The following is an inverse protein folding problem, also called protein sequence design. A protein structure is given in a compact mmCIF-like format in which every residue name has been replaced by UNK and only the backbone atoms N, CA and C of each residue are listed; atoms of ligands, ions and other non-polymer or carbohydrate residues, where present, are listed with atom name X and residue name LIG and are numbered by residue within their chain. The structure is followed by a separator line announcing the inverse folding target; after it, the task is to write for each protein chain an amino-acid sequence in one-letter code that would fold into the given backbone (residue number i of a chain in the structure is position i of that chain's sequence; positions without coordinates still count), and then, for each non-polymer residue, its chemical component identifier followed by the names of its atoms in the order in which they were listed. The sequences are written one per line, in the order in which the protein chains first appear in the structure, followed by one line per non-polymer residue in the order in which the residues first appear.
data_IF_417684199312
#
_entry.id   IF_417684199312
#
_cell.length_a   1.000
_cell.length_b   1.000
_cell.length_c   1.000
_cell.angle_alpha   90.00
_cell.angle_beta   90.00
_cell.angle_gamma   90.00
#
_symmetry.space_group_name_H-M   'P 1'
#
loop_
_entity.id
_entity.type
_entity.pdbx_description
1 polymer ?
#
# COMPACT_ATOMS: atom_id res chain seq x y z
N UNK A 1 -18.88 17.45 28.23
CA UNK A 1 -17.61 17.60 28.01
C UNK A 1 -17.61 17.31 26.29
N UNK A 2 -17.23 18.26 25.41
CA UNK A 2 -17.59 17.88 23.96
C UNK A 2 -15.96 17.37 24.07
N UNK A 3 -16.09 16.12 23.99
CA UNK A 3 -14.78 15.28 23.50
C UNK A 3 -14.09 15.86 22.37
N UNK A 4 -13.13 16.60 21.96
CA UNK A 4 -12.66 17.29 21.04
C UNK A 4 -11.57 16.65 20.23
N UNK A 5 -11.31 14.99 20.39
CA UNK A 5 -11.19 13.91 19.63
C UNK A 5 -11.71 12.95 19.48
N UNK A 6 -11.27 12.32 18.30
CA UNK A 6 -11.99 10.83 18.31
C UNK A 6 -11.47 10.13 19.11
N UNK A 7 -12.22 8.85 19.26
CA UNK A 7 -11.28 7.78 20.28
C UNK A 7 -10.33 7.10 19.31
N UNK A 8 -9.05 7.38 20.46
CA UNK A 8 -8.28 6.43 20.18
C UNK A 8 -8.42 5.00 19.90
N UNK A 9 -9.05 4.18 20.62
CA UNK A 9 -9.69 2.71 20.51
C UNK A 9 -10.93 2.58 19.48
N UNK A 10 -10.99 3.18 18.24
CA UNK A 10 -12.18 3.34 17.67
C UNK A 10 -13.43 3.50 18.34
N UNK A 11 -14.65 3.84 17.48
CA UNK A 11 -15.78 4.37 17.53
C UNK A 11 -16.17 4.75 16.60
N UNK A 12 -17.70 4.24 16.97
CA UNK A 12 -18.69 4.62 15.58
C UNK A 12 -19.08 6.20 15.22
N UNK A 13 -18.49 6.37 13.73
CA UNK A 13 -18.88 7.74 13.35
C UNK A 13 -19.90 7.61 12.52
N UNK A 14 -20.80 8.88 12.56
CA UNK A 14 -21.82 9.03 11.42
C UNK A 14 -21.79 10.34 11.20
N UNK A 15 -21.21 10.64 9.80
CA UNK A 15 -21.71 11.45 9.30
C UNK A 15 -23.24 11.66 8.57
N UNK A 16 -24.18 13.03 8.81
CA UNK A 16 -25.46 13.68 8.67
C UNK A 16 -24.98 14.64 7.68
N UNK A 17 -26.29 14.95 6.89
CA UNK A 17 -26.54 15.97 6.24
C UNK A 17 -27.51 17.12 7.23
N UNK A 18 -27.74 18.17 6.67
CA UNK A 18 -28.28 19.26 7.61
C UNK A 18 -30.06 18.85 7.97
N UNK A 19 -30.35 18.14 7.25
CA UNK A 19 -31.43 17.70 7.26
C UNK A 19 -32.00 16.41 7.99
N UNK A 20 -30.46 15.05 8.57
CA UNK A 20 -30.38 14.84 9.57
C UNK A 20 -30.85 13.19 8.89
N UNK A 21 -30.25 13.12 7.36
CA UNK A 21 -29.97 11.74 6.74
C UNK A 21 -28.71 11.46 6.39
N UNK A 22 -28.29 10.04 7.10
CA UNK A 22 -27.12 9.81 7.03
C UNK A 22 -26.01 9.67 5.90
N UNK A 23 -25.33 10.09 5.29
CA UNK A 23 -24.46 9.69 4.47
C UNK A 23 -23.46 8.92 4.73
N UNK A 24 -22.49 8.68 6.36
CA UNK A 24 -21.57 7.90 6.44
C UNK A 24 -21.72 7.64 8.27
N UNK A 25 -22.04 6.07 7.96
CA UNK A 25 -21.87 5.30 9.39
C UNK A 25 -20.90 3.85 9.10
N UNK A 26 -19.89 3.96 10.02
CA UNK A 26 -19.03 3.12 10.32
C UNK A 26 -18.30 3.20 11.41
N UNK A 27 -17.69 1.71 12.24
CA UNK A 27 -16.54 1.75 13.07
C UNK A 27 -16.00 1.90 12.59
N UNK A 28 -14.34 2.53 12.99
CA UNK A 28 -12.95 2.48 12.96
C UNK A 28 -12.03 1.89 14.50
N UNK A 29 -11.69 1.01 14.48
CA UNK A 29 -10.97 0.27 15.25
C UNK A 29 -8.92 0.83 15.22
N UNK A 30 -8.89 -0.17 16.47
CA UNK A 30 -7.24 0.33 16.73
C UNK A 30 -6.28 -1.02 16.44
N UNK A 31 -6.88 -1.91 16.95
CA UNK A 31 -6.76 -3.31 16.78
C UNK A 31 -6.19 -4.02 15.02
N UNK A 32 -5.35 -4.18 14.82
CA UNK A 32 -4.74 -5.44 13.61
C UNK A 32 -6.55 -6.25 13.25
N UNK A 33 -6.76 -5.76 11.48
CA UNK A 33 -6.25 -5.14 10.59
C UNK A 33 -6.07 -3.95 10.12
N UNK A 34 -6.15 -2.81 11.71
CA UNK A 34 -6.29 -1.80 11.11
C UNK A 34 -5.02 -1.08 10.65
N UNK A 35 -4.90 0.21 9.93
CA UNK A 35 -3.41 0.98 9.85
C UNK A 35 -2.89 1.29 11.48
N UNK A 36 -2.43 0.47 12.03
CA UNK A 36 -1.41 0.45 13.54
C UNK A 36 -0.72 1.78 13.54
N UNK A 37 0.26 2.35 12.49
CA UNK A 37 0.67 3.57 12.20
C UNK A 37 -0.48 4.72 12.64
N UNK A 38 -1.08 4.54 12.59
CA UNK A 38 -2.40 6.11 13.21
C UNK A 38 -2.92 5.77 14.21
N UNK A 39 -2.62 4.70 15.32
CA UNK A 39 -2.24 4.78 16.72
C UNK A 39 -1.35 4.78 17.21
N UNK A 40 -0.86 6.43 17.76
CA UNK A 40 0.20 7.03 18.10
C UNK A 40 1.34 7.42 17.82
N UNK A 41 1.63 7.06 16.29
CA UNK A 41 2.88 7.06 15.80
C UNK A 41 2.85 8.43 15.06
N UNK A 42 1.50 8.96 15.11
CA UNK A 42 1.37 10.82 14.68
C UNK A 42 1.04 10.39 13.61
N UNK A 43 0.54 9.91 12.66
CA UNK A 43 -0.02 9.38 11.57
C UNK A 43 -1.86 9.94 11.95
N UNK A 44 -2.43 10.41 10.85
CA UNK A 44 -4.09 10.16 10.88
C UNK A 44 -4.06 9.41 9.81
N UNK A 45 -5.52 8.58 10.27
CA UNK A 45 -5.85 7.44 9.51
C UNK A 45 -6.80 8.57 7.64
N UNK A 46 -6.16 7.62 7.34
CA UNK A 46 -6.70 8.36 5.53
C UNK A 46 -7.50 7.11 4.82
N UNK A 47 -8.56 7.72 4.13
CA UNK A 47 -9.16 6.86 2.91
C UNK A 47 -8.45 6.81 1.66
N UNK A 48 -8.20 5.68 1.51
CA UNK A 48 -7.42 5.32 0.30
C UNK A 48 -8.03 6.11 -1.27
N UNK A 49 -9.31 5.66 -1.27
CA UNK A 49 -9.62 6.40 -2.44
C UNK A 49 -11.02 6.92 -2.12
N UNK A 50 -11.34 7.69 -1.53
CA UNK A 50 -12.54 8.34 -1.10
C UNK A 50 -13.84 9.08 -1.93
N UNK A 51 -13.54 8.76 -3.29
CA UNK A 51 -14.38 9.16 -4.60
C UNK A 51 -14.85 7.98 -5.22
N UNK A 52 -14.69 6.75 -4.70
CA UNK A 52 -15.23 5.56 -4.94
C UNK A 52 -16.07 5.29 -3.97
N UNK A 53 -16.36 5.99 -3.01
CA UNK A 53 -17.28 5.76 -1.71
C UNK A 53 -16.88 4.22 -1.20
N UNK A 54 -15.59 3.48 -0.78
CA UNK A 54 -15.69 2.14 -0.78
C UNK A 54 -16.14 1.57 0.61
N UNK A 55 -15.73 0.70 1.19
CA UNK A 55 -16.81 -0.04 2.02
C UNK A 55 -15.79 1.16 3.39
N UNK A 56 -16.18 1.73 4.23
CA UNK A 56 -15.74 2.13 5.34
C UNK A 56 -15.46 1.70 6.15
N UNK A 57 -16.11 0.40 6.29
CA UNK A 57 -15.61 -0.18 7.80
C UNK A 57 -14.44 -1.87 7.24
N UNK A 58 -14.12 -1.64 6.25
CA UNK A 58 -13.34 -2.16 6.01
C UNK A 58 -11.55 -1.75 6.14
N UNK A 59 -11.21 -2.05 7.03
CA UNK A 59 -9.24 -2.18 7.12
C UNK A 59 -8.70 -1.87 5.85
N UNK A 60 -8.93 -2.30 4.53
CA UNK A 60 -8.10 -2.24 3.70
C UNK A 60 -9.16 -0.62 2.59
N UNK A 61 -9.33 -0.09 3.11
CA UNK A 61 -9.85 0.78 2.68
C UNK A 61 -9.40 2.23 3.46
N UNK A 62 -8.43 1.91 3.93
CA UNK A 62 -7.67 2.50 5.13
C UNK A 62 -6.74 2.77 4.59
N UNK A 63 -5.32 3.74 4.70
CA UNK A 63 -3.73 3.70 4.84
C UNK A 63 -3.61 4.88 6.34
N UNK A 64 -2.34 5.00 6.84
CA UNK A 64 -1.65 6.09 6.92
C UNK A 64 -1.57 7.22 6.39
N UNK A 65 -1.55 8.68 7.04
CA UNK A 65 -0.86 9.35 5.83
C UNK A 65 0.34 9.68 5.54
N UNK A 66 0.96 10.20 5.06
CA UNK A 66 1.98 10.17 4.42
C UNK A 66 3.09 11.20 5.47
N UNK A 67 2.63 11.89 6.10
CA UNK A 67 3.36 12.81 7.24
C UNK A 67 2.53 12.50 9.15
N UNK A 68 3.37 12.49 9.61
CA UNK A 68 3.14 13.04 11.01
C UNK A 68 2.65 14.45 10.98
N UNK A 69 1.27 14.11 11.78
CA UNK A 69 0.54 15.20 11.89
C UNK A 69 -0.11 15.62 10.76
N UNK A 70 -0.22 14.80 9.91
CA UNK A 70 -1.25 14.54 8.54
C UNK A 70 -1.06 15.47 7.55
N UNK A 71 -2.23 15.91 7.00
CA UNK A 71 -1.82 16.97 6.12
C UNK A 71 -3.23 17.36 6.19
N UNK A 72 -3.68 18.61 7.27
CA UNK A 72 -5.05 19.30 7.02
C UNK A 72 -6.00 19.98 6.03
N UNK A 73 -6.47 19.75 4.93
CA UNK A 73 -6.86 20.81 4.59
C UNK A 73 -6.68 20.07 2.92
N UNK A 74 -5.67 19.47 2.86
CA UNK A 74 -5.34 18.97 1.77
C UNK A 74 -5.34 17.76 1.35
N UNK A 75 -4.75 17.37 0.16
CA UNK A 75 -4.76 15.99 -0.31
C UNK A 75 -3.46 15.45 -0.31
N UNK A 76 -3.63 13.90 0.30
CA UNK A 76 -2.14 13.07 0.97
C UNK A 76 -1.88 12.23 -0.11
N UNK A 77 -2.59 12.37 -1.71
CA UNK A 77 -2.26 11.35 -2.67
C UNK A 77 -1.11 12.41 -3.48
N UNK A 78 0.19 11.71 -3.83
CA UNK A 78 1.10 12.29 -4.59
C UNK A 78 0.89 11.54 -6.15
N UNK A 79 1.89 12.10 -7.22
CA UNK A 79 1.77 12.12 -8.51
C UNK A 79 3.38 11.69 -8.69
N UNK A 80 3.33 10.55 -9.40
CA UNK A 80 4.67 11.02 -10.32
C UNK A 80 5.59 12.15 -10.57
N UNK A 81 6.31 12.63 -10.77
CA UNK A 81 7.17 13.51 -11.65
C UNK A 81 8.19 12.98 -11.68
N UNK A 82 8.70 13.15 -13.56
CA UNK A 82 10.13 13.04 -13.71
C UNK A 82 9.77 11.65 -14.82
N UNK A 83 11.29 11.05 -15.16
CA UNK A 83 11.50 10.11 -16.23
C UNK A 83 11.10 8.71 -15.38
N UNK A 84 10.26 7.64 -15.92
CA UNK A 84 10.05 6.92 -15.63
C UNK A 84 11.43 5.62 -15.21
N UNK A 85 12.25 5.53 -15.79
CA UNK A 85 13.18 4.88 -16.18
C UNK A 85 14.61 5.51 -15.73
N UNK A 86 14.68 6.50 -14.92
CA UNK A 86 15.58 6.98 -14.38
C UNK A 86 15.95 6.01 -13.25
N UNK A 87 17.54 6.23 -13.07
CA UNK A 87 18.16 5.93 -11.66
C UNK A 87 18.87 7.03 -11.13
N UNK A 88 18.92 7.28 -10.35
CA UNK A 88 19.81 8.66 -9.93
C UNK A 88 21.18 8.11 -9.07
N UNK A 89 20.96 7.48 -7.66
CA UNK A 89 21.51 6.95 -6.96
C UNK A 89 22.01 5.77 -7.40
N UNK A 90 21.98 5.14 -8.57
CA UNK A 90 22.18 4.31 -9.11
C UNK A 90 22.37 2.57 -7.99
N UNK A 91 21.22 2.57 -7.78
CA UNK A 91 20.72 1.27 -7.12
C UNK A 91 20.17 0.15 -7.85
N UNK A 92 19.92 1.10 -8.79
CA UNK A 92 19.11 -0.58 -10.24
C UNK A 92 17.83 -0.32 -9.73
N UNK A 93 17.10 0.27 -8.96
CA UNK A 93 15.51 0.29 -8.84
C UNK A 93 15.25 1.70 -9.62
N UNK A 94 14.46 1.48 -10.60
CA UNK A 94 13.89 2.90 -11.47
C UNK A 94 12.77 3.68 -10.79
N UNK A 95 13.32 5.05 -11.12
CA UNK A 95 12.77 6.15 -10.51
C UNK A 95 10.73 5.93 -10.07
N UNK A 96 10.42 4.95 -11.17
CA UNK A 96 8.83 5.29 -11.13
C UNK A 96 8.65 3.97 -10.12
N UNK A 97 9.42 2.44 -10.12
CA UNK A 97 9.61 1.97 -9.23
C UNK A 97 9.71 2.12 -7.56
N UNK A 98 10.59 2.76 -7.57
CA UNK A 98 10.66 3.99 -6.10
C UNK A 98 9.79 4.28 -5.92
N UNK A 99 9.10 5.12 -6.68
CA UNK A 99 8.02 6.62 -5.95
C UNK A 99 7.27 5.13 -5.41
N UNK A 100 6.43 4.75 -6.44
CA UNK A 100 5.46 3.65 -5.84
C UNK A 100 5.81 2.50 -4.97
N UNK A 101 7.20 2.57 -4.63
CA UNK A 101 7.77 1.78 -3.22
C UNK A 101 7.69 2.22 -2.35
N UNK A 102 7.46 3.88 -2.50
CA UNK A 102 7.32 5.13 -1.50
C UNK A 102 9.01 5.46 -1.00
N UNK A 103 9.93 4.80 -1.89
CA UNK A 103 11.36 5.65 -1.73
C UNK A 103 11.12 6.71 -2.29
N UNK A 104 12.82 6.91 -2.46
CA UNK A 104 13.53 8.24 -3.18
C UNK A 104 14.46 7.23 -4.13
N UNK A 105 14.29 8.25 -5.79
CA UNK A 105 15.54 8.87 -6.39
C UNK A 105 16.30 9.36 -6.57
N UNK A 106 16.56 9.54 -5.01
CA UNK A 106 18.26 10.31 -4.31
C UNK A 106 18.83 9.68 -3.40
N UNK A 107 18.81 8.00 -2.72
CA UNK A 107 18.98 7.71 -1.80
C UNK A 107 18.69 5.90 -2.00
N UNK A 108 19.84 5.65 -2.03
CA UNK A 108 19.81 4.16 -2.49
C UNK A 108 19.16 3.50 -1.80
N UNK A 109 18.21 2.36 -2.43
CA UNK A 109 17.59 1.49 -1.08
C UNK A 109 18.05 0.04 -1.76
N UNK A 110 17.90 -0.59 -0.63
CA UNK A 110 18.03 -2.35 -1.42
C UNK A 110 16.53 -3.29 -2.07
N UNK A 111 16.31 -4.01 -2.96
CA UNK A 111 15.16 -4.01 -3.29
C UNK A 111 14.11 -4.85 -2.61
N UNK A 112 15.47 -5.64 -1.76
CA UNK A 112 14.70 -6.71 -0.30
C UNK A 112 14.58 -5.60 1.09
N UNK A 113 14.21 -4.60 0.52
CA UNK A 113 13.70 -3.59 2.08
C UNK A 113 12.20 -3.72 1.44
N UNK A 114 11.56 -3.98 -0.17
CA UNK A 114 10.37 -3.58 -0.47
C UNK A 114 9.88 -5.49 -0.66
N UNK A 115 10.95 -5.72 -1.64
CA UNK A 115 10.33 -7.47 -1.84
C UNK A 115 11.29 -8.72 -1.55
N UNK A 116 10.48 -9.37 -1.08
CA UNK A 116 10.52 -10.35 -0.08
C UNK A 116 10.43 -12.03 -0.98
N UNK A 117 11.29 -12.53 -1.45
CA UNK A 117 10.64 -13.64 -1.36
C UNK A 117 11.58 -15.01 -0.37
N UNK A 118 10.52 -16.05 -0.05
CA UNK A 118 11.07 -16.91 1.16
C UNK A 118 10.07 -18.59 1.14
N UNK A 119 11.31 -19.03 0.19
CA UNK A 119 10.43 -20.75 0.50
C UNK A 119 10.88 -21.25 1.45
N UNK A 120 9.33 -21.48 1.79
CA UNK A 120 8.14 -22.59 3.17
C UNK A 120 9.24 -23.89 3.06
N UNK A 121 9.09 -24.48 4.49
CA UNK A 121 8.93 -25.86 4.78
C UNK A 121 8.39 -26.92 3.78
N UNK A 122 7.27 -26.09 3.18
CA UNK A 122 5.88 -27.35 2.65
C UNK A 122 6.77 -27.25 0.97
N UNK A 123 7.81 -26.56 0.89
CA UNK A 123 8.14 -26.33 -0.74
C UNK A 123 7.38 -25.06 -1.58
N UNK A 124 6.46 -24.32 -0.80
CA UNK A 124 6.10 -23.01 -1.08
C UNK A 124 6.63 -21.84 -1.10
N UNK A 125 6.09 -20.91 -2.03
CA UNK A 125 7.17 -19.59 -2.19
C UNK A 125 6.20 -18.44 -1.41
N UNK A 126 6.78 -18.26 -0.58
CA UNK A 126 6.23 -16.63 -0.17
C UNK A 126 6.43 -15.62 -0.54
N UNK A 127 5.92 -14.41 -0.99
CA UNK A 127 6.15 -13.61 -1.64
C UNK A 127 5.59 -12.39 -0.60
N UNK A 128 6.36 -11.44 -0.25
CA UNK A 128 6.06 -9.79 0.12
C UNK A 128 6.43 -8.77 -0.71
N UNK A 129 5.49 -7.98 -0.77
CA UNK A 129 5.72 -6.63 -1.14
C UNK A 129 5.09 -5.52 -0.53
N UNK A 130 5.87 -4.50 0.03
CA UNK A 130 5.45 -3.29 0.23
C UNK A 130 5.56 -2.08 -0.46
N UNK A 131 4.21 -1.62 -0.70
CA UNK A 131 4.42 -0.53 -1.78
C UNK A 131 3.45 0.61 -1.39
N UNK A 132 3.74 1.95 -2.20
CA UNK A 132 2.37 3.12 -1.06
C UNK A 132 1.08 2.94 -1.95
N UNK A 133 0.65 3.57 -0.99
CA UNK A 133 -1.05 3.41 -1.21
C UNK A 133 -1.08 5.30 -1.67
N UNK A 134 -0.37 6.26 -1.20
CA UNK A 134 -0.65 7.03 -1.31
C UNK A 134 -0.25 7.74 -2.58
N UNK A 135 -0.16 6.77 -4.16
CA UNK A 135 -0.15 7.93 -5.34
C UNK A 135 -1.90 7.74 -6.08
N UNK A 136 -1.36 8.51 -6.60
CA UNK A 136 -2.34 9.04 -7.49
C UNK A 136 -1.77 8.57 -9.23
N UNK A 137 -2.53 8.24 -9.97
CA UNK A 137 -2.14 7.72 -11.15
C UNK A 137 -1.41 6.73 -11.69
N UNK A 138 -0.86 5.61 -10.74
CA UNK A 138 -0.69 4.22 -10.39
C UNK A 138 -1.33 3.30 -10.17
N UNK A 139 -1.56 1.85 -10.98
CA UNK A 139 -2.38 1.22 -10.29
C UNK A 139 -1.28 0.35 -9.47
N UNK A 140 -2.10 -0.25 -8.73
CA UNK A 140 -1.50 -1.23 -7.69
C UNK A 140 -0.43 -1.97 -7.78
N UNK A 141 0.91 -2.43 -7.13
CA UNK A 141 1.60 -3.15 -8.42
C UNK A 141 1.21 -4.86 -7.99
N UNK A 142 2.08 -5.26 -9.49
CA UNK A 142 1.27 -6.50 -9.77
C UNK A 142 2.94 -7.18 -9.52
N UNK A 143 2.80 -8.51 -9.86
CA UNK A 143 3.98 -8.81 -9.66
C UNK A 143 4.08 -10.11 -10.84
N UNK A 144 5.33 -10.35 -11.40
CA UNK A 144 5.16 -11.18 -12.37
C UNK A 144 6.27 -12.01 -12.34
N UNK A 145 6.11 -13.44 -12.49
CA UNK A 145 7.13 -14.44 -12.97
C UNK A 145 7.32 -14.93 -14.05
N UNK A 146 8.84 -15.25 -13.94
CA UNK A 146 8.88 -15.78 -15.23
C UNK A 146 10.23 -17.10 -14.51
N UNK A 147 10.07 -18.70 -15.15
CA UNK A 147 10.99 -19.50 -15.52
C UNK A 147 11.80 -19.65 -16.20
N UNK A 148 12.28 -18.69 -17.21
CA UNK A 148 12.91 -18.75 -18.24
C UNK A 148 13.86 -17.42 -18.71
N UNK A 149 13.25 -16.04 -17.69
CA UNK A 149 13.99 -14.71 -17.84
C UNK A 149 12.88 -13.95 -19.16
N UNK A 150 12.49 -15.08 -20.01
CA UNK A 150 12.19 -14.51 -21.57
C UNK A 150 10.38 -13.97 -21.36
N UNK A 151 9.73 -15.46 -21.25
CA UNK A 151 8.18 -15.28 -20.92
C UNK A 151 8.19 -14.84 -19.58
N UNK A 152 7.37 -13.63 -19.15
CA UNK A 152 6.31 -13.46 -18.10
C UNK A 152 4.87 -13.54 -18.35
N UNK A 153 4.96 -13.80 -17.10
CA UNK A 153 3.51 -14.40 -16.44
C UNK A 153 2.66 -13.50 -14.86
N UNK A 154 1.69 -12.50 -15.08
CA UNK A 154 1.03 -12.29 -13.85
C UNK A 154 0.98 -13.08 -12.73
N UNK A 155 1.19 -12.94 -11.54
CA UNK A 155 1.03 -13.57 -10.30
C UNK A 155 -0.14 -13.48 -9.86
N UNK A 156 -1.41 -14.45 -10.05
CA UNK A 156 -2.94 -15.02 -10.27
C UNK A 156 -3.04 -15.22 -8.88
N UNK A 157 -2.50 -15.94 -8.10
CA UNK A 157 -2.40 -15.97 -6.37
C UNK A 157 -3.47 -15.17 -5.62
N UNK A 158 -4.22 -15.37 -4.92
CA UNK A 158 -5.04 -14.18 -4.07
C UNK A 158 -3.54 -13.14 -2.91
N UNK A 159 -3.94 -12.24 -2.77
CA UNK A 159 -3.02 -11.54 -2.19
C UNK A 159 -3.69 -11.06 -0.54
N UNK A 160 -2.97 -11.04 0.48
CA UNK A 160 -3.17 -10.88 1.79
C UNK A 160 -2.51 -9.72 2.11
N UNK A 161 -3.45 -9.13 2.70
CA UNK A 161 -2.79 -7.66 3.14
C UNK A 161 -2.15 -8.29 4.28
N UNK A 162 -0.88 -8.13 4.82
CA UNK A 162 0.26 -8.26 6.04
C UNK A 162 0.06 -7.19 6.77
N UNK A 163 0.64 -6.14 6.53
CA UNK A 163 0.62 -5.15 7.26
C UNK A 163 0.50 -3.67 6.90
N UNK A 164 -0.24 -2.98 7.41
CA UNK A 164 0.00 -1.58 7.39
C UNK A 164 1.20 -1.29 7.60
N UNK A 165 2.03 -0.24 7.04
CA UNK A 165 2.93 0.43 7.40
C UNK A 165 2.98 2.22 7.15
N UNK A 166 4.02 2.73 7.90
CA UNK A 166 4.09 4.41 8.09
C UNK A 166 3.90 5.11 6.58
N UNK A 167 3.76 6.27 6.55
CA UNK A 167 3.96 7.29 5.49
C UNK A 167 2.70 6.64 4.81
N UNK A 168 1.70 5.40 4.50
CA UNK A 168 0.48 5.43 3.71
C UNK A 168 1.20 4.34 3.10
N UNK A 169 1.83 3.16 3.76
CA UNK A 169 2.32 1.99 2.65
C UNK A 169 1.42 1.03 3.60
N UNK A 170 1.66 0.22 2.65
CA UNK A 170 1.22 -1.20 3.16
C UNK A 170 2.24 -2.29 2.87
N UNK A 171 2.05 -3.46 3.23
CA UNK A 171 3.34 -5.43 2.76
C UNK A 171 1.80 -5.58 2.37
N UNK A 172 1.65 -6.71 1.15
CA UNK A 172 1.36 -7.66 1.16
C UNK A 172 1.80 -8.90 1.15
N UNK A 173 0.97 -9.69 1.42
CA UNK A 173 1.89 -11.07 1.23
C UNK A 173 0.90 -12.36 -0.05
N UNK A 174 1.49 -12.99 -0.81
CA UNK A 174 1.17 -13.86 -1.26
C UNK A 174 2.01 -15.24 -1.19
N UNK A 175 0.97 -16.38 -1.30
CA UNK A 175 1.40 -18.15 -0.97
C UNK A 175 1.48 -18.46 -2.67
N UNK A 176 2.69 -19.15 -3.19
CA UNK A 176 2.82 -19.39 -4.67
C UNK A 176 3.10 -20.80 -4.45
N UNK A 177 2.51 -21.86 -5.66
CA UNK A 177 2.90 -23.44 -5.52
C UNK A 177 4.51 -23.32 -5.24
N UNK A 178 4.87 -24.15 -5.60
CA UNK A 178 6.23 -24.80 -5.55
C UNK A 178 6.79 -24.75 -6.72
N UNK A 179 7.48 -24.15 -7.05
CA UNK A 179 8.15 -23.80 -8.45
C UNK A 179 8.35 -25.22 -9.28
N UNK A 180 7.79 -25.08 -10.46
CA UNK A 180 8.67 -25.80 -11.41
C UNK A 180 8.36 -25.36 -12.97
N UNK A 181 9.92 -24.95 -13.28
CA UNK A 181 11.00 -25.88 -12.24
C UNK A 181 11.75 -25.03 -10.93
N UNK A 182 12.11 -25.47 -10.69
CA UNK A 182 13.27 -25.34 -9.33
C UNK A 182 13.68 -23.38 -9.54
N UNK A 183 14.01 -23.33 -10.13
CA UNK A 183 14.16 -21.82 -10.18
C UNK A 183 13.67 -20.95 -10.83
N UNK A 184 13.14 -19.77 -10.18
CA UNK A 184 11.85 -18.70 -10.27
C UNK A 184 12.16 -17.73 -10.29
N UNK A 185 12.32 -16.13 -11.32
CA UNK A 185 12.34 -15.29 -11.14
C UNK A 185 11.25 -14.47 -10.75
N UNK A 186 11.22 -13.26 -9.77
CA UNK A 186 10.54 -12.24 -10.41
C UNK A 186 10.51 -10.64 -10.87
N UNK A 187 9.89 -10.13 -10.60
CA UNK A 187 9.85 -8.57 -11.08
C UNK A 187 8.59 -8.04 -10.56
N UNK A 188 8.48 -6.89 -10.60
CA UNK A 188 7.56 -5.81 -9.85
C UNK A 188 7.19 -5.25 -11.49
N UNK A 189 5.66 -4.89 -11.42
CA UNK A 189 5.26 -3.96 -12.94
C UNK A 189 4.71 -3.00 -12.25
N UNK A 190 4.92 -1.87 -12.14
CA UNK A 190 4.30 -0.39 -12.37
C UNK A 190 3.81 0.06 -13.46
N UNK A 191 2.22 0.23 -13.54
CA UNK A 191 2.16 1.35 -14.51
C UNK A 191 1.25 2.18 -14.54
N UNK A 192 1.45 3.58 -14.81
CA UNK A 192 0.99 4.61 -14.78
C UNK A 192 0.02 4.48 -15.45
N UNK A 193 -1.11 5.08 -15.44
CA UNK A 193 -2.96 4.94 -15.67
C UNK A 193 -3.02 6.73 -16.09
N UNK A 194 -3.42 6.86 -17.12
CA UNK A 194 -4.42 8.50 -17.38
C UNK A 194 -5.27 8.17 -17.23
N UNK A 195 -5.62 9.47 -16.40
CA UNK A 195 -6.66 9.74 -16.07
C UNK A 195 -7.88 10.23 -16.68
#
# INVERSE_FOLDING_TARGET
QTESALSNRGERLTLMDSEGSILLDFNYGDDPPWPEPSDGDGYSLVLIDPLSNPDHASNTSWRSSRSIDGNPGVDDLVTFAGTPSNDRDGDGIPAMVEFLLGASDLRANLLSDFFACHPTVDGETELLLAFSLAVRNLNIPTIEFSDDLESWEDVTAASFLDEHLPEGRVRYRWILPAPQPASRYFRIKAIQTTD
#
